data_IF_301355966028
#
_entry.id   IF_301355966028
#
_cell.length_a   1.000
_cell.length_b   1.000
_cell.length_c   1.000
_cell.angle_alpha   90.00
_cell.angle_beta   90.00
_cell.angle_gamma   90.00
#
_symmetry.space_group_name_H-M   'P 1'
#
loop_
_entity.id
_entity.type
_entity.pdbx_description
1 polymer ?
#
# COMPACT_ATOMS: atom_id res chain seq x y z
N UNK A 1 12.24 7.20 9.30
CA UNK A 1 12.25 6.99 10.52
C UNK A 1 11.41 5.37 10.65
N UNK A 2 11.88 4.41 11.48
CA UNK A 2 11.31 3.41 11.84
C UNK A 2 9.90 3.66 12.53
N UNK A 3 8.78 2.84 12.36
CA UNK A 3 7.54 2.76 13.51
C UNK A 3 8.09 3.19 14.78
N UNK A 4 7.31 3.87 15.51
CA UNK A 4 7.05 3.78 16.93
C UNK A 4 7.08 2.18 17.69
N UNK A 5 7.72 2.58 18.55
CA UNK A 5 8.24 1.14 19.26
C UNK A 5 6.94 0.33 19.83
N UNK A 6 6.36 1.28 20.22
CA UNK A 6 4.77 0.65 21.10
C UNK A 6 4.01 0.38 19.72
N UNK A 7 3.90 0.72 18.52
CA UNK A 7 3.36 0.56 17.21
C UNK A 7 3.85 -0.97 16.86
N UNK A 8 4.79 -1.14 16.63
CA UNK A 8 5.90 -2.39 16.38
C UNK A 8 5.15 -3.30 17.27
N UNK A 9 5.03 -3.53 18.40
CA UNK A 9 4.56 -4.36 19.24
C UNK A 9 3.34 -4.48 19.33
N UNK A 10 2.45 -3.48 19.38
CA UNK A 10 1.17 -4.04 19.41
C UNK A 10 0.64 -4.47 17.97
N UNK A 11 1.45 -4.22 16.47
CA UNK A 11 1.16 -5.12 15.59
C UNK A 11 1.36 -6.79 15.95
N UNK A 12 2.92 -6.90 16.41
CA UNK A 12 3.39 -8.25 16.87
C UNK A 12 2.29 -8.75 17.47
N UNK A 13 1.84 -8.50 18.72
CA UNK A 13 0.97 -9.14 20.01
C UNK A 13 -0.07 -9.29 18.79
N UNK A 14 -0.63 -8.14 18.12
CA UNK A 14 -2.15 -8.76 17.41
C UNK A 14 -1.72 -10.07 16.60
N UNK A 15 -0.60 -9.87 15.84
CA UNK A 15 -0.15 -10.98 14.53
C UNK A 15 -0.14 -12.55 15.65
N UNK A 16 0.06 -12.35 16.42
CA UNK A 16 0.37 -13.54 17.47
C UNK A 16 -1.07 -14.20 17.61
N UNK A 17 -1.44 -13.39 18.59
CA UNK A 17 -3.11 -13.26 18.62
C UNK A 17 -3.85 -14.07 17.70
N UNK A 18 -3.86 -12.94 16.39
CA UNK A 18 -4.64 -13.54 15.37
C UNK A 18 -4.20 -14.88 14.68
N UNK A 19 -3.10 -15.31 14.36
CA UNK A 19 -2.39 -16.69 14.25
C UNK A 19 -2.97 -17.82 15.28
N UNK A 20 -2.35 -17.53 16.36
CA UNK A 20 -2.98 -18.45 17.56
C UNK A 20 -4.59 -18.42 17.48
N UNK A 21 -5.19 -17.37 17.29
CA UNK A 21 -6.73 -18.07 17.34
C UNK A 21 -7.06 -19.24 16.16
N UNK A 22 -6.35 -18.92 14.56
CA UNK A 22 -6.93 -19.66 13.46
C UNK A 22 -6.55 -20.69 14.14
N UNK A 23 -4.74 -21.35 14.79
CA UNK A 23 -4.77 -23.19 14.55
C UNK A 23 -4.93 -23.12 16.13
N UNK A 24 -5.05 -22.98 17.47
CA UNK A 24 -5.51 -23.26 18.70
C UNK A 24 -6.80 -23.99 18.71
N UNK A 25 -6.51 -25.44 19.03
CA UNK A 25 -8.25 -25.97 19.40
C UNK A 25 -8.07 -26.33 20.69
N UNK A 26 -7.18 -25.55 21.27
CA UNK A 26 -7.65 -25.94 23.46
C UNK A 26 -8.06 -24.92 23.54
N UNK A 27 -9.46 -25.00 24.45
CA UNK A 27 -9.97 -23.64 24.76
C UNK A 27 -8.93 -22.71 25.68
N UNK A 28 -8.57 -23.50 26.70
CA UNK A 28 -7.23 -22.28 27.59
C UNK A 28 -6.45 -21.74 26.59
N UNK A 29 -5.99 -22.30 25.71
CA UNK A 29 -5.18 -21.61 24.47
C UNK A 29 -6.01 -20.48 23.48
N UNK A 30 -7.52 -20.75 23.16
CA UNK A 30 -7.77 -19.34 22.88
C UNK A 30 -8.34 -18.79 23.28
N UNK A 31 -8.71 -18.85 25.06
CA UNK A 31 -8.87 -17.95 25.81
C UNK A 31 -7.18 -16.73 25.95
N UNK A 32 -6.86 -17.12 25.83
CA UNK A 32 -4.94 -16.72 26.08
C UNK A 32 -4.78 -15.67 24.75
N UNK A 33 -4.74 -16.29 23.40
CA UNK A 33 -5.23 -15.03 22.40
C UNK A 33 -6.23 -14.32 22.37
N UNK A 34 -7.27 -14.22 22.96
CA UNK A 34 -8.41 -13.58 22.82
C UNK A 34 -8.06 -12.82 23.86
N UNK A 35 -7.12 -12.38 24.83
CA UNK A 35 -7.01 -11.71 25.84
C UNK A 35 -5.29 -11.08 25.15
N UNK A 36 -4.60 -11.63 24.21
CA UNK A 36 -3.62 -10.93 24.04
C UNK A 36 -4.65 -10.14 22.96
N UNK A 37 -5.17 -10.35 22.04
CA UNK A 37 -6.22 -9.39 21.08
C UNK A 37 -6.52 -8.02 22.23
N UNK A 38 -7.12 -8.55 23.14
CA UNK A 38 -7.32 -7.36 23.66
C UNK A 38 -6.47 -6.33 24.41
N UNK A 39 -5.16 -6.83 24.53
CA UNK A 39 -4.40 -6.24 24.81
C UNK A 39 -3.59 -5.42 23.64
N UNK A 40 -3.90 -5.64 22.65
CA UNK A 40 -3.55 -5.02 21.34
C UNK A 40 -4.19 -3.99 21.25
N UNK A 41 -5.49 -4.48 21.43
CA UNK A 41 -6.50 -2.73 21.31
C UNK A 41 -6.44 -1.98 22.24
N UNK A 42 -6.25 -2.10 23.28
CA UNK A 42 -5.87 -1.46 24.93
C UNK A 42 -4.40 -0.54 24.63
N UNK A 43 -3.45 -1.32 24.63
CA UNK A 43 -2.59 -0.19 23.68
C UNK A 43 -3.00 0.59 22.08
N UNK A 44 -3.41 -0.03 21.15
CA UNK A 44 -3.42 0.57 20.15
C UNK A 44 -4.85 2.33 20.73
N UNK A 45 -5.90 1.59 21.59
CA UNK A 45 -6.53 2.87 22.76
C UNK A 45 -5.65 3.79 23.18
N UNK A 46 -4.74 3.03 24.21
CA UNK A 46 -4.33 3.84 24.85
C UNK A 46 -3.16 5.46 24.04
N UNK A 47 -3.22 4.42 22.88
CA UNK A 47 -1.97 5.11 21.82
C UNK A 47 -2.45 6.26 20.85
N UNK A 48 -3.87 6.09 20.66
CA UNK A 48 -4.63 6.92 19.19
C UNK A 48 -6.01 7.53 19.89
N UNK A 49 -6.40 7.37 21.13
CA UNK A 49 -7.58 7.55 21.44
C UNK A 49 -8.63 7.19 20.57
N UNK A 50 -8.78 6.17 20.04
CA UNK A 50 -9.78 5.47 19.32
C UNK A 50 -10.08 4.85 20.63
N UNK A 51 -11.87 4.59 20.11
CA UNK A 51 -12.50 3.72 21.15
C UNK A 51 -12.03 2.02 21.01
N UNK A 52 -11.79 1.51 21.98
CA UNK A 52 -11.63 0.28 21.85
C UNK A 52 -12.83 -0.41 20.95
N UNK A 53 -13.34 -0.73 21.11
CA UNK A 53 -15.02 -1.59 20.05
C UNK A 53 -14.39 -1.58 18.72
N UNK A 54 -13.60 -0.02 18.46
CA UNK A 54 -13.63 0.33 16.93
C UNK A 54 -12.56 -0.41 16.19
N UNK A 55 -11.04 -0.80 17.25
CA UNK A 55 -9.90 -1.39 17.39
C UNK A 55 -10.32 -2.33 17.57
N UNK A 56 -11.30 -3.48 18.19
CA UNK A 56 -11.50 -4.78 18.33
C UNK A 56 -12.26 -4.97 17.18
N UNK A 57 -13.12 -4.41 16.57
CA UNK A 57 -13.76 -4.54 14.84
C UNK A 57 -13.07 -4.77 14.16
N UNK A 58 -11.89 -3.91 14.00
CA UNK A 58 -11.11 -3.74 13.13
C UNK A 58 -9.90 -5.01 12.90
N UNK A 59 -9.63 -5.30 14.03
CA UNK A 59 -8.70 -6.22 14.46
C UNK A 59 -9.64 -7.91 14.36
N UNK A 60 -10.99 -8.14 14.85
CA UNK A 60 -11.49 -9.24 14.21
C UNK A 60 -12.50 -9.22 12.83
N UNK A 61 -11.83 -8.01 11.82
CA UNK A 61 -11.81 -8.29 10.77
C UNK A 61 -11.03 -9.17 9.84
N UNK A 62 -10.07 -9.47 10.46
CA UNK A 62 -8.70 -10.56 9.75
C UNK A 62 -8.77 -11.91 10.66
N UNK A 63 -8.83 -12.61 9.77
CA UNK A 63 -8.42 -14.03 10.14
C UNK A 63 -7.59 -14.93 9.51
N UNK A 64 -7.12 -16.21 9.45
CA UNK A 64 -5.81 -16.85 9.47
C UNK A 64 -4.88 -16.28 9.74
N UNK A 65 -3.93 -16.69 9.43
CA UNK A 65 -2.46 -16.61 10.11
C UNK A 65 -1.78 -14.92 9.25
N UNK A 66 -1.49 -14.24 10.21
CA UNK A 66 -1.35 -12.81 10.08
C UNK A 66 -0.33 -12.30 8.93
N UNK A 67 -0.34 -11.69 7.94
CA UNK A 67 0.56 -11.87 6.94
C UNK A 67 0.78 -9.98 6.74
N UNK A 68 1.73 -9.35 6.47
CA UNK A 68 1.49 -7.79 5.37
C UNK A 68 0.49 -7.78 4.73
N UNK A 69 -0.20 -6.92 4.32
CA UNK A 69 -0.64 -6.49 3.39
C UNK A 69 -0.20 -6.15 2.03
N UNK A 70 -0.94 -6.38 0.87
CA UNK A 70 -0.38 -6.06 -0.37
C UNK A 70 -0.84 -4.95 -1.29
N UNK A 71 -0.19 -4.23 -1.63
CA UNK A 71 -0.01 -2.73 -2.28
C UNK A 71 1.02 -2.68 -3.26
N UNK A 72 -0.37 -2.16 -4.57
CA UNK A 72 0.46 -1.95 -5.79
C UNK A 72 0.65 -0.75 -6.73
N UNK A 73 1.84 -0.49 -6.96
CA UNK A 73 1.73 0.73 -7.66
C UNK A 73 1.81 0.59 -8.91
N UNK A 74 1.21 1.23 -10.14
CA UNK A 74 1.56 1.36 -11.26
C UNK A 74 2.42 2.86 -11.95
N UNK A 75 3.79 2.57 -12.35
CA UNK A 75 4.31 4.00 -12.91
C UNK A 75 4.23 3.27 -14.53
N UNK A 76 3.68 4.20 -15.21
CA UNK A 76 3.06 4.65 -16.45
C UNK A 76 3.91 5.65 -17.24
N UNK A 77 4.54 5.28 -17.95
CA UNK A 77 5.59 6.91 -18.79
C UNK A 77 4.79 7.04 -20.37
N UNK A 78 4.52 8.64 -20.28
CA UNK A 78 4.24 9.17 -21.88
C UNK A 78 5.65 8.75 -22.47
N UNK A 79 5.73 8.82 -24.45
CA UNK A 79 6.11 9.21 -24.60
C UNK A 79 7.73 10.11 -24.72
N UNK A 80 7.38 10.95 -23.65
CA UNK A 80 8.10 12.49 -23.19
C UNK A 80 9.01 11.68 -21.72
N UNK A 81 8.52 11.04 -21.51
CA UNK A 81 9.63 10.41 -20.14
C UNK A 81 8.54 10.84 -18.87
N UNK A 82 7.73 11.48 -18.86
CA UNK A 82 6.82 12.12 -17.98
C UNK A 82 5.89 10.82 -17.34
N UNK A 83 5.78 10.74 -15.98
CA UNK A 83 4.84 9.85 -15.09
C UNK A 83 3.31 10.28 -15.29
N UNK A 84 2.31 9.05 -15.27
CA UNK A 84 1.35 9.32 -15.24
C UNK A 84 1.12 9.29 -13.30
N UNK A 85 0.33 10.62 -12.90
CA UNK A 85 -0.20 10.62 -11.51
C UNK A 85 -1.69 10.69 -11.49
N UNK A 86 -1.93 10.67 -10.57
CA UNK A 86 -3.76 10.63 -10.48
C UNK A 86 -4.06 11.75 -9.03
N UNK A 87 -5.02 12.34 -8.76
CA UNK A 87 -5.35 13.21 -7.70
C UNK A 87 -6.25 12.31 -7.09
N UNK A 88 -5.92 11.98 -5.79
CA UNK A 88 -6.76 10.84 -4.90
C UNK A 88 -7.79 11.71 -3.78
N UNK A 89 -8.97 11.47 -3.90
CA UNK A 89 -9.94 12.21 -3.31
C UNK A 89 -9.93 11.90 -1.97
N UNK A 90 -9.64 11.04 -1.50
CA UNK A 90 -9.65 9.85 0.19
C UNK A 90 -8.68 10.05 0.59
N UNK A 91 -7.53 11.39 0.32
CA UNK A 91 -6.12 11.70 0.79
C UNK A 91 -6.31 12.85 0.54
N UNK A 92 -7.53 14.04 0.47
CA UNK A 92 -7.65 15.25 0.61
C UNK A 92 -6.84 16.11 -0.63
N UNK A 93 -7.44 14.89 -1.73
CA UNK A 93 -7.02 15.43 -3.39
C UNK A 93 -5.31 15.60 -3.02
N UNK A 94 -4.49 14.63 -3.00
CA UNK A 94 -3.46 14.84 -2.78
C UNK A 94 -2.69 13.90 -4.11
N UNK A 95 -1.76 13.81 -4.88
CA UNK A 95 -1.22 13.69 -5.64
C UNK A 95 -0.54 11.88 -5.77
N UNK A 96 -0.53 11.22 -6.66
CA UNK A 96 0.12 9.93 -6.26
C UNK A 96 0.28 8.68 -7.39
N UNK A 97 0.46 7.55 -7.47
CA UNK A 97 0.79 6.84 -8.77
C UNK A 97 -0.63 5.99 -8.53
N UNK A 98 -1.17 5.36 -9.61
CA UNK A 98 -2.23 4.80 -9.65
C UNK A 98 -1.88 3.63 -8.81
N UNK A 99 -2.99 3.21 -8.21
CA UNK A 99 -2.76 1.31 -7.61
C UNK A 99 -3.36 1.88 -6.10
N UNK A 100 -3.61 0.94 -5.65
CA UNK A 100 -3.84 0.48 -4.26
C UNK A 100 -4.17 -0.87 -3.58
N UNK A 101 -4.73 -1.32 -3.09
CA UNK A 101 -4.87 -2.56 -2.11
C UNK A 101 -4.45 -3.76 -3.27
N UNK A 102 -3.88 -5.24 -3.35
CA UNK A 102 -4.15 -6.16 -4.65
C UNK A 102 -5.47 -6.79 -3.79
N UNK A 103 -6.35 -6.57 -4.58
CA UNK A 103 -7.60 -7.68 -4.41
C UNK A 103 -7.95 -9.06 -4.66
N UNK A 104 -8.19 -9.96 -4.09
CA UNK A 104 -8.16 -11.11 -4.25
C UNK A 104 -8.93 -11.41 -5.53
N UNK A 105 -8.07 -12.84 -6.13
CA UNK A 105 -8.17 -13.99 -7.02
C UNK A 105 -7.96 -12.89 -8.16
N UNK A 106 -7.30 -11.48 -8.35
CA UNK A 106 -5.69 -11.00 -9.00
C UNK A 106 -4.84 -11.54 -8.63
N UNK A 107 -3.73 -11.79 -9.81
CA UNK A 107 -1.95 -11.34 -9.74
C UNK A 107 -1.93 -9.69 -9.59
N UNK A 108 -0.77 -9.64 -8.49
CA UNK A 108 -0.34 -8.44 -8.47
C UNK A 108 -0.58 -7.90 -10.06
N UNK A 109 0.27 -8.27 -11.10
CA UNK A 109 0.10 -7.51 -12.43
C UNK A 109 -1.51 -7.03 -12.79
N UNK A 110 -2.48 -7.93 -12.66
CA UNK A 110 -3.48 -7.68 -13.13
C UNK A 110 -4.35 -6.49 -11.85
N UNK A 111 -4.28 -7.17 -11.09
CA UNK A 111 -4.48 -5.68 -9.89
C UNK A 111 -3.89 -4.13 -10.25
N UNK A 112 -2.22 -4.20 -10.50
CA UNK A 112 -2.24 -2.88 -11.24
C UNK A 112 -2.49 -2.12 -12.29
N UNK A 113 -2.49 -3.21 -13.43
CA UNK A 113 -3.24 -3.04 -14.58
C UNK A 113 -4.60 -2.65 -14.16
N UNK A 114 -5.32 -3.19 -13.50
CA UNK A 114 -6.97 -2.77 -12.87
C UNK A 114 -7.31 -1.24 -12.91
N UNK A 115 -6.00 -1.30 -11.36
CA UNK A 115 -6.01 0.15 -11.10
C UNK A 115 -5.80 1.14 -11.86
N UNK A 116 -4.85 0.74 -12.95
CA UNK A 116 -4.31 2.32 -13.63
C UNK A 116 -5.69 2.31 -14.35
N UNK A 117 -6.26 1.52 -15.37
CA UNK A 117 -7.76 1.69 -16.32
C UNK A 117 -8.60 2.38 -14.90
N UNK A 118 -8.95 2.15 -13.78
CA UNK A 118 -9.90 2.65 -13.10
C UNK A 118 -9.82 3.94 -13.00
N UNK A 119 -8.58 4.26 -12.05
CA UNK A 119 -7.95 5.89 -11.88
C UNK A 119 -7.94 6.11 -12.91
N UNK A 120 -7.11 6.24 -14.23
CA UNK A 120 -6.71 7.16 -15.10
C UNK A 120 -7.69 6.98 -16.73
N UNK A 121 -7.98 6.04 -16.55
CA UNK A 121 -8.68 5.68 -18.04
C UNK A 121 -7.99 5.02 -18.75
N UNK A 122 -6.09 4.60 -18.46
CA UNK A 122 -5.07 4.02 -19.62
C UNK A 122 -5.55 2.30 -19.52
N UNK A 123 -5.07 2.00 -20.83
CA UNK A 123 -4.63 0.47 -20.55
C UNK A 123 -3.48 0.32 -20.34
N UNK A 124 -2.35 -0.59 -20.26
CA UNK A 124 -1.50 -0.83 -19.69
C UNK A 124 -0.97 -2.14 -19.68
N UNK A 125 0.35 -2.50 -20.06
CA UNK A 125 0.93 -3.98 -19.96
C UNK A 125 2.36 -3.60 -19.16
N UNK A 126 2.38 -4.69 -18.12
CA UNK A 126 2.89 -4.68 -16.88
C UNK A 126 4.50 -5.09 -17.91
N UNK A 127 5.74 -4.58 -17.49
CA UNK A 127 6.94 -4.94 -17.94
C UNK A 127 7.58 -5.40 -17.30
N UNK A 128 7.84 -4.85 -15.96
CA UNK A 128 8.60 -5.09 -14.84
C UNK A 128 8.00 -5.00 -13.27
N UNK A 129 8.79 -5.49 -12.73
CA UNK A 129 8.14 -5.54 -10.63
C UNK A 129 9.59 -4.82 -10.75
N UNK A 130 9.98 -3.21 -10.44
CA UNK A 130 11.16 -2.32 -10.29
C UNK A 130 11.40 -2.40 -8.95
N UNK A 131 10.01 -2.44 -8.00
CA UNK A 131 10.66 -2.74 -6.20
C UNK A 131 9.25 -3.59 -5.79
N UNK A 132 9.72 -3.93 -4.55
CA UNK A 132 9.33 -4.58 -3.33
C UNK A 132 9.45 -3.79 -1.66
N UNK A 133 8.73 -3.32 -1.43
CA UNK A 133 9.27 -2.30 -0.51
C UNK A 133 8.61 -2.58 1.12
N UNK A 134 8.71 -2.76 1.84
CA UNK A 134 8.27 -2.85 3.14
C UNK A 134 8.03 -1.35 3.35
N UNK A 135 6.65 -0.68 3.84
CA UNK A 135 6.25 0.29 3.74
C UNK A 135 6.83 1.20 4.77
N UNK A 136 7.07 0.47 6.17
CA UNK A 136 7.50 0.28 7.10
C UNK A 136 8.60 0.69 7.73
N UNK A 137 9.58 0.23 6.60
CA UNK A 137 11.14 0.49 6.40
C UNK A 137 11.33 1.82 5.26
N UNK A 138 10.09 2.28 4.83
CA UNK A 138 10.70 3.39 3.65
C UNK A 138 10.39 4.79 4.48
N UNK A 139 9.91 4.96 5.35
CA UNK A 139 9.31 5.79 6.44
C UNK A 139 7.74 6.92 5.56
N UNK A 140 7.13 5.88 5.26
CA UNK A 140 5.94 6.17 5.16
C UNK A 140 5.18 6.85 6.53
N UNK A 141 4.35 7.53 6.77
CA UNK A 141 3.24 7.84 7.95
C UNK A 141 2.71 6.71 8.41
N UNK A 142 2.92 6.18 9.90
CA UNK A 142 2.09 5.37 10.59
C UNK A 142 0.98 4.42 10.63
N UNK A 143 0.45 3.40 10.22
CA UNK A 143 -0.48 2.30 9.46
C UNK A 143 -0.78 1.77 10.85
N UNK A 144 -1.90 1.00 10.76
CA UNK A 144 -2.45 0.13 12.10
C UNK A 144 -1.92 -1.59 11.23
N UNK A 145 -1.65 -1.32 9.58
CA UNK A 145 -1.34 -2.73 8.94
C UNK A 145 -0.19 -2.60 8.46
N UNK A 146 0.94 -3.65 8.56
CA UNK A 146 2.29 -3.62 8.21
C UNK A 146 1.73 -4.14 6.66
N UNK A 147 2.79 -3.27 5.39
CA UNK A 147 1.96 -3.65 4.20
C UNK A 147 3.40 -3.50 3.51
N UNK A 148 3.47 -4.68 2.66
CA UNK A 148 4.93 -4.71 1.33
C UNK A 148 4.03 -3.95 0.09
N UNK A 149 5.03 -3.15 -0.76
CA UNK A 149 4.50 -2.23 -1.56
C UNK A 149 5.31 -2.91 -2.75
N UNK A 150 4.48 -3.22 -3.75
CA UNK A 150 5.15 -3.47 -5.44
C UNK A 150 4.98 -2.23 -6.39
N UNK A 151 6.07 -2.02 -7.18
CA UNK A 151 6.04 -0.77 -7.78
C UNK A 151 6.30 -1.43 -9.33
N UNK A 152 5.45 -1.29 -9.88
CA UNK A 152 5.52 -1.89 -11.69
C UNK A 152 5.50 -1.04 -12.10
N UNK A 153 6.57 -1.12 -13.45
CA UNK A 153 6.72 -0.02 -14.86
C UNK A 153 6.17 -0.90 -15.83
N UNK A 154 5.07 -0.03 -16.57
CA UNK A 154 4.16 -0.39 -17.27
C UNK A 154 3.88 0.39 -18.78
N UNK A 155 3.74 -0.22 -19.73
CA UNK A 155 3.97 0.71 -21.04
C UNK A 155 2.38 0.88 -21.21
N UNK A 156 1.71 2.05 -21.75
CA UNK A 156 0.78 2.22 -22.50
C UNK A 156 0.54 1.89 -23.65
N UNK A 157 -1.02 1.12 -23.83
CA UNK A 157 -1.34 0.20 -25.13
C UNK A 157 -2.34 1.00 -25.51
N UNK A 158 -3.22 1.80 -24.56
CA UNK A 158 -4.49 2.34 -25.70
C UNK A 158 -4.89 3.06 -24.07
N UNK A 159 -6.20 3.51 -24.29
CA UNK A 159 -7.04 4.11 -23.59
C UNK A 159 -6.65 5.68 -23.66
N UNK A 160 -7.60 6.29 -22.88
CA UNK A 160 -7.47 8.08 -22.51
C UNK A 160 -7.53 8.65 -20.96
N UNK A 161 -7.38 9.83 -21.42
CA UNK A 161 -7.52 10.54 -19.79
C UNK A 161 -9.01 10.47 -19.36
N UNK A 162 -9.09 9.44 -18.36
CA UNK A 162 -10.42 9.90 -17.74
C UNK A 162 -10.16 9.61 -16.18
N UNK A 163 -11.17 10.50 -15.33
CA UNK A 163 -11.30 10.43 -13.50
C UNK A 163 -12.26 9.41 -13.36
N UNK A 164 -11.95 8.97 -12.47
CA UNK A 164 -13.32 8.27 -11.70
C UNK A 164 -14.13 9.16 -10.27
N UNK A 165 -15.37 8.08 -9.86
CA UNK A 165 -15.06 8.76 -8.46
C UNK A 165 -14.43 8.74 -7.69
N UNK A 166 -12.93 8.10 -7.32
CA UNK A 166 -12.32 7.97 -6.44
C UNK A 166 -11.16 9.13 -6.76
N UNK A 167 -10.63 9.50 -8.39
CA UNK A 167 -9.83 10.20 -8.91
C UNK A 167 -10.33 11.46 -9.44
N UNK A 168 -9.63 12.89 -8.73
CA UNK A 168 -10.61 13.91 -9.74
C UNK A 168 -9.63 14.81 -10.50
N UNK A 169 -7.92 14.14 -10.88
CA UNK A 169 -7.93 14.85 -11.81
C UNK A 169 -6.45 13.71 -12.49
N UNK A 170 -6.38 13.72 -13.62
CA UNK A 170 -5.14 13.01 -13.80
C UNK A 170 -4.07 13.68 -15.11
N UNK A 171 -2.92 13.18 -14.67
CA UNK A 171 -1.41 14.13 -15.21
C UNK A 171 -0.15 13.61 -15.33
N UNK A 172 -0.03 13.94 -16.25
CA UNK A 172 1.21 14.13 -16.15
C UNK A 172 2.61 15.03 -15.77
N UNK A 173 3.69 13.88 -15.38
CA UNK A 173 4.85 15.11 -14.72
C UNK A 173 5.78 14.48 -15.17
N UNK A 174 6.80 15.88 -15.20
CA UNK A 174 8.53 14.94 -15.26
C UNK A 174 8.93 14.86 -14.43
N UNK A 175 10.04 14.50 -14.24
CA UNK A 175 11.12 13.90 -13.33
C UNK A 175 11.39 15.23 -12.50
N UNK A 176 12.01 16.56 -13.55
CA UNK A 176 12.26 18.04 -12.76
C UNK A 176 10.87 18.42 -12.21
N UNK A 177 9.60 18.38 -12.11
CA UNK A 177 8.18 19.14 -12.19
C UNK A 177 7.70 18.36 -11.46
N UNK A 178 7.55 17.26 -10.37
CA UNK A 178 6.54 16.85 -9.83
C UNK A 178 5.88 17.47 -8.43
N UNK A 179 4.60 16.98 -8.71
CA UNK A 179 3.95 17.98 -7.31
C UNK A 179 4.20 17.81 -5.74
N UNK A 180 4.71 18.87 -5.23
CA UNK A 180 4.93 19.10 -4.16
C UNK A 180 3.80 18.53 -2.96
N UNK A 181 2.65 18.36 -3.25
CA UNK A 181 1.35 17.78 -2.81
C UNK A 181 1.18 16.15 -2.73
N UNK A 182 2.00 15.80 -2.61
CA UNK A 182 2.32 14.58 -2.87
C UNK A 182 1.20 13.47 -1.81
N UNK A 183 0.52 12.27 -2.04
CA UNK A 183 0.28 11.34 -0.75
C UNK A 183 1.19 10.96 -0.57
N UNK A 184 1.70 10.96 0.81
CA UNK A 184 3.14 10.43 1.54
C UNK A 184 3.05 9.06 1.86
N UNK A 185 1.22 8.92 2.25
CA UNK A 185 1.25 7.44 2.56
C UNK A 185 0.72 6.64 1.76
N UNK A 186 1.00 6.83 0.63
CA UNK A 186 1.01 6.10 -0.72
C UNK A 186 2.44 6.00 -2.03
N UNK A 187 2.79 6.93 -1.45
CA UNK A 187 4.21 7.42 -2.62
C UNK A 187 4.90 8.57 -1.95
N UNK A 188 6.41 8.13 -1.80
CA UNK A 188 7.31 8.77 -1.27
C UNK A 188 8.36 9.37 -2.74
N UNK A 189 8.66 11.09 -2.42
CA UNK A 189 9.87 11.54 -3.77
C UNK A 189 10.77 10.52 -4.21
N UNK A 190 11.25 9.69 -2.73
CA UNK A 190 12.23 8.78 -3.12
C UNK A 190 11.92 7.21 -4.13
N UNK A 191 10.94 7.32 -4.22
CA UNK A 191 10.80 5.84 -4.69
C UNK A 191 10.22 6.34 -6.20
N UNK A 192 9.27 7.84 -6.32
CA UNK A 192 9.34 8.16 -7.59
C UNK A 192 10.55 8.41 -8.41
N UNK A 193 11.80 8.73 -7.74
CA UNK A 193 13.10 9.07 -8.60
C UNK A 193 13.97 7.50 -8.89
N UNK A 194 13.12 6.44 -7.75
CA UNK A 194 13.35 4.97 -7.93
C UNK A 194 12.72 4.65 -9.44
N UNK A 195 11.78 4.91 -9.48
CA UNK A 195 10.81 4.37 -11.08
C UNK A 195 11.26 5.22 -12.07
N UNK A 196 11.67 6.50 -11.62
CA UNK A 196 12.21 7.20 -13.14
C UNK A 196 13.41 6.16 -13.88
N UNK A 197 14.02 6.02 -13.07
CA UNK A 197 15.43 5.02 -13.06
C UNK A 197 15.24 3.94 -13.41
N UNK A 198 14.39 2.64 -12.83
CA UNK A 198 14.28 1.62 -13.70
C UNK A 198 12.84 2.15 -15.38
N UNK A 199 12.60 3.16 -15.30
CA UNK A 199 12.14 3.69 -16.53
C UNK A 199 13.18 3.75 -18.16
N UNK A 200 14.13 4.50 -17.18
CA UNK A 200 14.59 4.74 -18.18
C UNK A 200 16.04 3.60 -18.68
N UNK A 201 16.21 2.15 -17.47
CA UNK A 201 16.84 1.17 -17.54
C UNK A 201 15.80 -0.04 -17.11
N UNK A 202 15.41 -0.80 -18.04
CA UNK A 202 14.46 -1.90 -17.43
C UNK A 202 15.44 -2.88 -17.36
N UNK A 203 16.71 -2.99 -17.64
CA UNK A 203 16.93 -4.13 -17.08
C UNK A 203 17.93 -4.37 -15.71
N UNK A 204 17.55 -3.11 -14.81
CA UNK A 204 17.94 -2.87 -13.40
C UNK A 204 17.15 -4.19 -13.24
N UNK A 205 17.77 -5.08 -11.93
CA UNK A 205 17.57 -6.04 -10.81
C UNK A 205 16.15 -5.18 -10.59
N UNK A 206 15.28 -6.18 -9.96
CA UNK A 206 13.91 -5.54 -8.78
C UNK A 206 14.79 -5.07 -7.29
N UNK A 207 14.40 -4.55 -6.41
CA UNK A 207 14.66 -3.37 -5.57
C UNK A 207 13.81 -4.05 -4.61
N UNK A 208 14.37 -4.19 -3.35
CA UNK A 208 13.88 -4.78 -1.85
C UNK A 208 14.91 -4.39 -1.11
N UNK A 209 14.33 -3.97 0.41
CA UNK A 209 14.94 -3.82 1.77
C UNK A 209 14.88 -5.01 2.48
#
# INVERSE_FOLDING_TARGET
>A
MSDTQWLSWTRELQAIAQTGLTFADNPYDIERYERLRTLASEMMASATGTPIPLIEALFEGESGYATPKVDVRGAVFNSQGDILMVRELADNGRWTLPGGWADVNFTAAENVVKEVREESGFEVLVRKLAAVWDRTRQGHPDRVFSCCKLFFICDIIGGEAATSVETSEVKWFSEGALPDDLSLARVLPGQLRRVFVHARNRQLPTEYD
#
